data_IF_739761779893
#
_entry.id   IF_739761779893
#
_cell.length_a   1.000
_cell.length_b   1.000
_cell.length_c   1.000
_cell.angle_alpha   90.00
_cell.angle_beta   90.00
_cell.angle_gamma   90.00
#
_symmetry.space_group_name_H-M   'P 1'
#
loop_
_entity.id
_entity.type
_entity.pdbx_description
1 polymer ?
#
# COMPACT_ATOMS: atom_id res chain seq x y z
N UNK A 1 5.35 5.96 12.12
CA UNK A 1 5.16 4.48 12.18
C UNK A 1 4.06 4.51 13.81
N UNK A 2 2.85 4.03 13.48
CA UNK A 2 1.87 3.70 15.17
C UNK A 2 1.90 2.58 14.82
N UNK A 3 1.95 2.28 16.12
CA UNK A 3 1.50 0.72 16.65
C UNK A 3 0.77 0.83 17.80
N UNK A 4 -0.68 -0.01 17.40
CA UNK A 4 -1.70 0.06 18.45
C UNK A 4 -1.28 -1.45 18.93
N UNK A 5 -1.15 -2.17 19.93
CA UNK A 5 -1.24 -3.26 20.50
C UNK A 5 -2.62 -4.26 20.88
N UNK A 6 -3.75 -3.22 20.08
CA UNK A 6 -5.25 -3.84 20.02
C UNK A 6 -5.91 -2.83 19.34
N UNK A 7 -6.79 -3.56 18.60
CA UNK A 7 -7.82 -2.76 17.20
C UNK A 7 -8.31 -1.93 18.19
N UNK A 8 -8.38 -0.24 17.56
CA UNK A 8 -8.45 0.72 18.18
C UNK A 8 -10.14 0.70 18.34
N UNK A 9 -10.60 1.33 19.22
CA UNK A 9 -12.11 1.85 18.89
C UNK A 9 -12.61 2.45 18.03
N UNK A 10 -13.54 2.09 16.87
CA UNK A 10 -13.89 2.35 15.95
C UNK A 10 -13.32 1.88 14.71
N UNK A 11 -12.19 1.16 14.81
CA UNK A 11 -11.69 0.23 13.68
C UNK A 11 -12.51 -0.83 13.35
N UNK A 12 -12.86 -1.11 12.21
CA UNK A 12 -13.41 -2.24 11.50
C UNK A 12 -12.39 -3.23 10.57
N UNK A 13 -12.31 -4.21 11.09
CA UNK A 13 -11.14 -5.24 10.19
C UNK A 13 -12.06 -5.17 8.64
N UNK A 14 -11.33 -4.86 7.60
CA UNK A 14 -11.33 -5.26 6.43
C UNK A 14 -12.31 -6.47 5.93
N UNK A 15 -12.87 -6.54 4.98
CA UNK A 15 -13.38 -8.04 4.29
C UNK A 15 -12.83 -8.04 3.25
N UNK A 16 -11.94 -9.29 2.42
CA UNK A 16 -10.93 -10.03 2.10
C UNK A 16 -12.17 -9.91 0.61
N UNK A 17 -11.42 -10.09 -0.19
CA UNK A 17 -12.24 -10.66 -1.73
C UNK A 17 -12.66 -12.00 -1.78
N UNK A 18 -12.94 -12.82 -0.94
CA UNK A 18 -13.46 -13.81 -0.55
C UNK A 18 -14.97 -13.64 0.39
N UNK A 19 -14.93 -12.47 1.01
CA UNK A 19 -16.08 -12.40 1.74
C UNK A 19 -15.51 -12.20 3.40
N UNK A 20 -14.94 -13.37 3.68
CA UNK A 20 -14.10 -13.20 4.88
C UNK A 20 -13.96 -11.77 5.22
N UNK A 21 -13.54 -12.06 7.12
CA UNK A 21 -12.82 -10.62 7.26
C UNK A 21 -11.57 -10.81 7.68
N UNK A 22 -10.31 -9.61 7.21
CA UNK A 22 -9.38 -10.33 7.81
C UNK A 22 -8.96 -9.94 8.96
N UNK A 23 -8.05 -11.33 9.38
CA UNK A 23 -7.16 -11.55 10.43
C UNK A 23 -6.58 -10.29 11.02
N UNK A 24 -6.58 -10.40 12.25
CA UNK A 24 -5.82 -9.10 12.81
C UNK A 24 -6.51 -8.98 14.34
N UNK A 25 -5.46 -8.49 15.24
CA UNK A 25 -5.62 -7.79 16.96
C UNK A 25 -5.07 -6.77 16.98
N UNK A 26 -4.46 -6.59 16.54
CA UNK A 26 -3.35 -4.93 16.62
C UNK A 26 -3.51 -4.13 15.34
N UNK A 27 -3.28 -3.02 15.57
CA UNK A 27 -3.47 -2.42 14.09
C UNK A 27 -1.81 -1.48 14.03
N UNK A 28 -0.96 -2.06 12.73
CA UNK A 28 -0.14 -0.92 12.57
C UNK A 28 0.00 -0.08 11.50
N UNK A 29 0.02 1.44 11.45
CA UNK A 29 -0.29 2.56 10.42
C UNK A 29 0.81 2.86 10.09
N UNK A 30 1.22 3.03 8.98
CA UNK A 30 2.33 3.99 8.26
C UNK A 30 1.76 4.92 7.68
N UNK A 31 1.67 6.51 8.58
CA UNK A 31 1.41 7.03 7.92
C UNK A 31 2.55 8.01 7.55
N UNK A 32 1.59 8.22 6.20
CA UNK A 32 2.69 8.94 5.03
C UNK A 32 2.50 10.43 5.37
N UNK A 33 3.82 11.31 5.22
CA UNK A 33 3.53 12.23 5.52
C UNK A 33 4.72 13.45 3.88
N UNK A 34 4.78 14.06 3.25
CA UNK A 34 5.32 14.76 2.13
C UNK A 34 5.13 16.54 2.66
N UNK A 35 6.12 16.94 2.52
CA UNK A 35 6.29 18.09 3.02
C UNK A 35 5.30 18.78 4.33
N UNK A 36 5.46 17.46 5.39
CA UNK A 36 4.80 17.91 5.96
C UNK A 36 2.79 17.70 6.18
N UNK A 37 2.59 17.28 5.13
CA UNK A 37 1.58 17.32 4.54
C UNK A 37 0.97 15.87 4.92
N UNK A 38 0.06 15.31 5.54
CA UNK A 38 -0.44 14.05 5.61
C UNK A 38 -1.21 13.46 4.49
N UNK A 39 -0.45 12.74 3.95
CA UNK A 39 -0.97 12.22 2.70
C UNK A 39 -2.35 11.15 3.17
N UNK A 40 -3.30 11.17 2.18
CA UNK A 40 -4.25 10.02 2.55
C UNK A 40 -5.12 9.99 3.71
N UNK A 41 -4.79 11.26 4.21
CA UNK A 41 -5.67 11.33 5.20
C UNK A 41 -7.25 11.48 5.14
N UNK A 42 -7.76 11.70 3.74
CA UNK A 42 -9.46 11.90 3.46
C UNK A 42 -9.59 10.09 3.28
N UNK A 43 -9.00 9.37 3.49
CA UNK A 43 -9.20 7.72 3.68
C UNK A 43 -9.39 7.58 4.99
N UNK A 44 -9.86 8.89 6.25
CA UNK A 44 -10.00 8.89 7.58
C UNK A 44 -9.07 8.31 8.42
N UNK A 45 -9.57 8.08 9.26
CA UNK A 45 -8.26 8.36 10.39
C UNK A 45 -7.53 6.79 10.65
N UNK A 46 -8.00 5.58 9.65
CA UNK A 46 -7.19 4.11 9.27
C UNK A 46 -6.63 4.44 8.35
N UNK A 47 -6.54 5.53 7.33
CA UNK A 47 -5.95 5.01 6.01
C UNK A 47 -4.42 5.13 6.52
N UNK A 48 -3.90 4.06 5.70
CA UNK A 48 -2.74 3.71 5.63
C UNK A 48 -2.29 2.78 7.32
N UNK A 49 -3.78 2.08 7.54
CA UNK A 49 -3.74 1.08 8.71
C UNK A 49 -3.58 -0.32 8.05
N UNK A 50 -2.93 -1.36 8.60
CA UNK A 50 -3.00 -2.48 8.17
C UNK A 50 -3.31 -3.59 9.59
N UNK A 51 -4.50 -4.42 9.59
CA UNK A 51 -4.53 -5.62 10.54
C UNK A 51 -3.03 -6.66 10.34
N UNK A 52 -2.44 -6.32 12.04
CA UNK A 52 -1.29 -7.34 12.61
C UNK A 52 -1.75 -8.10 13.25
N UNK A 53 -1.16 -9.35 13.54
CA UNK A 53 -1.65 -10.75 14.45
C UNK A 53 -0.46 -10.25 15.46
N UNK A 54 -0.03 -9.10 16.42
CA UNK A 54 0.67 -8.86 17.36
C UNK A 54 2.24 -8.42 16.69
N UNK A 55 3.23 -8.07 17.37
CA UNK A 55 4.74 -7.26 17.13
C UNK A 55 5.47 -8.39 16.24
N UNK A 56 4.84 -10.14 16.20
CA UNK A 56 6.01 -10.37 15.56
C UNK A 56 4.51 -11.78 14.38
N UNK A 57 4.16 -10.33 13.45
CA UNK A 57 3.73 -10.86 12.22
C UNK A 57 4.18 -11.21 11.09
N UNK A 58 4.75 -12.28 11.27
CA UNK A 58 5.31 -12.82 9.58
C UNK A 58 4.40 -13.13 8.47
N UNK A 59 2.96 -12.48 8.43
CA UNK A 59 2.40 -12.22 7.26
C UNK A 59 2.25 -11.14 6.74
N UNK A 60 2.67 -9.70 7.91
CA UNK A 60 2.67 -8.43 7.53
C UNK A 60 4.45 -8.59 6.57
N UNK A 61 4.95 -9.21 6.72
CA UNK A 61 6.45 -8.78 6.15
C UNK A 61 6.21 -9.76 4.58
N UNK A 62 6.50 -8.71 3.94
CA UNK A 62 7.09 -9.23 2.19
C UNK A 62 5.29 -8.69 1.60
N UNK A 63 4.29 -8.38 1.91
CA UNK A 63 2.99 -7.71 1.51
C UNK A 63 3.26 -6.64 0.81
N UNK A 64 2.73 -6.26 -0.70
CA UNK A 64 2.24 -5.44 -1.41
C UNK A 64 0.93 -4.58 -0.43
N UNK A 65 0.83 -3.87 -0.55
CA UNK A 65 -0.41 -3.13 -0.20
C UNK A 65 -0.86 -1.25 -0.86
N UNK A 66 -1.78 -1.59 -1.29
CA UNK A 66 -2.54 -0.19 -1.18
C UNK A 66 -2.97 0.27 0.03
N UNK A 67 -2.14 0.83 1.06
CA UNK A 67 -2.59 0.94 2.33
C UNK A 67 -3.84 1.93 2.44
N UNK A 68 -4.84 1.99 2.79
CA UNK A 68 -5.76 2.93 3.16
C UNK A 68 -6.81 3.28 2.15
N UNK A 69 -6.47 2.44 0.61
CA UNK A 69 -7.27 3.00 -0.46
C UNK A 69 -8.68 2.12 -1.17
N UNK A 70 -8.95 1.22 -0.26
CA UNK A 70 -10.39 0.74 -0.47
C UNK A 70 -11.46 1.42 -0.77
N UNK A 71 -11.21 2.43 0.57
CA UNK A 71 -12.51 3.12 0.83
C UNK A 71 -11.77 4.81 0.78
N UNK A 72 -11.01 5.11 -0.04
CA UNK A 72 -10.42 6.27 -0.49
C UNK A 72 -11.33 7.25 -1.91
N UNK A 73 -11.60 6.27 -2.30
CA UNK A 73 -12.48 6.54 -3.97
C UNK A 73 -11.17 7.32 -4.82
N UNK A 74 -12.09 8.57 -5.46
CA UNK A 74 -11.23 9.03 -6.24
C UNK A 74 -10.75 10.61 -6.07
N UNK A 75 -10.85 10.75 -4.60
CA UNK A 75 -10.54 12.35 -4.43
C UNK A 75 -8.75 12.54 -3.63
N UNK A 76 -7.98 13.60 -3.95
CA UNK A 76 -7.43 13.73 -2.89
C UNK A 76 -5.56 13.21 -2.86
N UNK A 77 -4.68 13.93 -2.70
CA UNK A 77 -3.51 13.25 -3.21
C UNK A 77 -3.38 11.89 -2.47
N UNK A 78 -3.14 11.02 -3.49
CA UNK A 78 -3.28 9.77 -2.95
C UNK A 78 -1.13 9.36 -3.74
N UNK A 79 -1.51 8.04 -2.65
CA UNK A 79 0.04 7.22 -3.22
C UNK A 79 -0.30 5.71 -2.80
N UNK A 80 0.53 5.08 -4.15
CA UNK A 80 0.46 3.71 -4.30
C UNK A 80 2.08 3.16 -3.55
N UNK A 81 1.80 2.79 -2.59
CA UNK A 81 3.02 1.81 -1.70
C UNK A 81 3.17 0.73 -2.05
N UNK A 82 4.30 0.32 -2.23
CA UNK A 82 5.01 -1.20 -1.89
C UNK A 82 6.07 -1.33 -1.31
N UNK A 83 6.31 -2.75 -0.38
CA UNK A 83 7.19 -2.89 0.28
C UNK A 83 8.00 -4.40 -0.74
N UNK A 84 8.63 -4.56 -1.54
CA UNK A 84 8.38 -5.10 -2.66
C UNK A 84 9.78 -6.11 -2.44
N UNK A 85 9.32 -7.51 -3.15
CA UNK A 85 10.42 -8.55 -2.58
C UNK A 85 12.02 -8.14 -3.21
N UNK A 86 12.77 -8.69 -3.06
CA UNK A 86 14.23 -8.13 -3.08
C UNK A 86 14.58 -8.30 -4.54
N UNK A 87 14.31 -9.08 -5.40
CA UNK A 87 14.41 -8.85 -7.31
C UNK A 87 13.85 -7.82 -7.74
N UNK A 88 12.47 -7.28 -6.98
CA UNK A 88 11.81 -6.11 -7.77
C UNK A 88 12.25 -5.12 -7.90
N UNK A 89 12.45 -4.46 -9.30
CA UNK A 89 13.42 -3.19 -9.57
C UNK A 89 12.42 -2.08 -9.64
N UNK A 90 11.14 -2.40 -9.99
CA UNK A 90 10.56 -1.27 -10.02
C UNK A 90 8.98 -1.60 -9.92
N UNK A 91 8.03 -0.89 -9.47
CA UNK A 91 6.38 -0.96 -9.98
C UNK A 91 6.07 -0.43 -11.64
N UNK A 92 5.18 -0.45 -12.04
CA UNK A 92 4.21 0.26 -13.35
C UNK A 92 3.02 0.04 -13.03
N UNK A 93 2.01 1.37 -12.53
CA UNK A 93 0.87 1.85 -12.07
C UNK A 93 0.51 1.90 -13.03
N UNK A 94 -0.91 0.82 -13.55
CA UNK A 94 -1.89 1.42 -14.54
C UNK A 94 -3.10 2.18 -14.46
N UNK A 95 -3.24 3.02 -14.70
CA UNK A 95 -4.55 3.65 -14.30
C UNK A 95 -5.64 4.12 -15.02
N UNK A 96 -6.92 4.28 -14.59
CA UNK A 96 -8.12 4.27 -15.56
C UNK A 96 -8.52 4.78 -16.86
N UNK A 97 -7.50 6.09 -17.18
CA UNK A 97 -7.53 7.20 -18.35
C UNK A 97 -6.27 6.54 -19.04
N UNK A 98 -6.00 5.26 -19.04
CA UNK A 98 -4.52 4.44 -19.60
C UNK A 98 -3.39 5.32 -19.46
N UNK A 99 -3.15 5.97 -18.25
CA UNK A 99 -1.70 6.40 -18.13
C UNK A 99 -1.41 5.59 -17.04
N UNK A 100 0.44 5.40 -17.24
CA UNK A 100 1.04 4.40 -16.61
C UNK A 100 2.16 5.75 -15.64
N UNK A 101 2.30 5.02 -14.39
CA UNK A 101 3.20 5.59 -13.21
C UNK A 101 4.31 4.26 -13.22
N UNK A 102 5.39 4.63 -13.33
CA UNK A 102 6.58 4.10 -12.95
C UNK A 102 6.94 4.48 -11.94
N UNK A 103 7.50 4.14 -10.76
CA UNK A 103 7.87 4.32 -9.70
C UNK A 103 9.39 3.28 -9.15
N UNK A 104 10.82 3.43 -9.24
CA UNK A 104 11.71 2.97 -9.01
C UNK A 104 11.73 2.48 -7.28
N UNK A 105 11.85 1.20 -6.99
CA UNK A 105 12.42 0.40 -5.88
C UNK A 105 13.90 1.43 -5.41
N UNK A 106 13.36 2.02 -4.00
CA UNK A 106 14.72 2.43 -3.40
C UNK A 106 15.23 1.21 -1.76
N UNK A 107 16.10 1.76 -1.56
CA UNK A 107 16.50 1.05 -0.72
C UNK A 107 16.24 2.04 0.99
N UNK A 108 16.25 2.07 1.92
CA UNK A 108 16.21 3.30 2.69
C UNK A 108 17.35 3.24 3.41
N UNK A 109 18.36 3.91 3.28
CA UNK A 109 19.87 4.11 3.94
C UNK A 109 19.34 4.06 5.33
N UNK A 110 21.24 3.14 5.68
CA UNK A 110 21.24 1.91 6.95
C UNK A 110 19.94 0.88 6.88
N UNK A 111 19.15 0.48 6.17
CA UNK A 111 18.21 -0.96 5.97
C UNK A 111 18.32 -1.47 5.18
N UNK A 112 18.10 -3.00 5.29
CA UNK A 112 17.43 -3.93 4.12
C UNK A 112 15.78 -3.41 3.39
N UNK A 113 14.98 -2.54 4.37
CA UNK A 113 13.89 -2.18 3.63
C UNK A 113 13.74 -1.28 2.42
N UNK A 114 13.04 -1.94 1.61
CA UNK A 114 12.99 -1.60 0.11
C UNK A 114 11.13 -1.20 0.02
N UNK A 115 11.53 -0.07 -0.56
CA UNK A 115 10.27 0.30 -1.56
C UNK A 115 10.40 1.02 -2.66
N UNK A 116 8.74 0.96 -3.33
CA UNK A 116 8.42 2.04 -4.08
C UNK A 116 7.29 2.93 -3.96
N UNK A 117 7.28 4.28 -4.48
CA UNK A 117 6.11 4.36 -4.42
C UNK A 117 5.43 5.62 -5.73
N UNK A 118 4.29 5.39 -6.34
CA UNK A 118 3.91 6.01 -6.87
C UNK A 118 2.51 6.78 -6.73
N UNK A 119 2.54 8.12 -7.07
CA UNK A 119 1.20 9.29 -7.08
C UNK A 119 0.21 8.55 -7.77
N UNK A 120 -0.83 8.80 -7.50
CA UNK A 120 -2.43 8.47 -7.94
C UNK A 120 -3.08 10.12 -8.40
N UNK A 121 -3.07 10.50 -9.44
CA UNK A 121 -3.68 11.34 -9.58
C UNK A 121 -5.04 11.59 -9.66
N UNK A 122 -5.96 12.77 -8.69
CA UNK A 122 -7.56 12.67 -7.98
C UNK A 122 -8.13 12.55 -10.02
N UNK A 123 -9.27 11.60 -9.32
CA UNK A 123 -10.36 11.38 -10.45
C UNK A 123 -9.77 9.94 -11.34
N UNK A 124 -9.07 9.34 -10.65
CA UNK A 124 -8.17 7.73 -11.01
C UNK A 124 -8.41 6.99 -10.88
N UNK A 125 -8.54 5.48 -11.11
CA UNK A 125 -8.18 4.26 -9.96
C UNK A 125 -7.14 3.71 -10.83
N UNK A 126 -6.77 2.70 -9.89
CA UNK A 126 -5.59 1.59 -10.87
C UNK A 126 -6.22 0.44 -11.16
N UNK A 127 -6.02 0.11 -12.26
CA UNK A 127 -6.31 -0.48 -13.25
C UNK A 127 -5.54 -1.99 -13.13
N UNK A 128 -4.33 -1.77 -13.10
CA UNK A 128 -3.62 -2.64 -12.82
C UNK A 128 -2.32 -2.09 -11.90
N UNK A 129 -1.30 -3.56 -11.33
CA UNK A 129 -0.13 -3.18 -10.89
C UNK A 129 0.71 -4.13 -11.52
N UNK A 130 2.39 -3.88 -12.00
CA UNK A 130 2.95 -4.95 -12.72
C UNK A 130 4.25 -4.55 -11.71
N UNK A 131 5.23 -5.54 -11.43
CA UNK A 131 6.18 -5.24 -11.21
C UNK A 131 7.08 -6.10 -11.66
N UNK A 132 8.73 -5.34 -11.93
CA UNK A 132 9.50 -5.37 -13.06
C UNK A 132 10.77 -5.93 -12.09
N UNK A 133 11.67 -7.00 -12.29
CA UNK A 133 13.29 -7.01 -12.44
C UNK A 133 14.17 -6.17 -12.95
N UNK A 134 15.34 -6.11 -13.15
CA UNK A 134 16.43 -5.48 -13.22
C UNK A 134 16.12 -5.61 -15.01
N UNK A 135 15.95 -6.52 -15.51
CA UNK A 135 16.09 -7.09 -16.36
C UNK A 135 14.98 -6.59 -17.69
N UNK A 136 13.93 -6.14 -16.99
CA UNK A 136 12.81 -5.47 -17.41
C UNK A 136 11.56 -7.11 -17.67
N UNK A 137 11.63 -8.23 -17.19
CA UNK A 137 11.17 -9.14 -16.82
C UNK A 137 9.83 -8.84 -15.66
N UNK A 138 8.54 -8.97 -16.20
CA UNK A 138 7.67 -9.16 -15.16
C UNK A 138 7.54 -10.10 -14.25
N UNK A 139 7.56 -9.33 -12.86
CA UNK A 139 7.49 -10.71 -11.47
C UNK A 139 6.47 -10.98 -11.07
N UNK A 140 5.94 -10.08 -11.13
CA UNK A 140 4.18 -9.84 -10.95
C UNK A 140 2.85 -9.32 -11.81
N UNK A 141 1.80 -9.78 -11.39
CA UNK A 141 0.65 -8.45 -12.28
C UNK A 141 -0.73 -8.65 -11.02
N UNK A 142 -1.00 -7.66 -10.77
CA UNK A 142 -2.21 -7.66 -9.90
C UNK A 142 -3.51 -6.34 -10.56
N UNK A 143 -4.47 -7.20 -10.15
CA UNK A 143 -6.04 -6.34 -10.87
C UNK A 143 -6.69 -6.29 -9.66
N UNK A 144 -5.87 -6.47 -8.02
CA UNK A 144 -7.32 -6.28 -7.19
C UNK A 144 -7.73 -4.94 -6.64
N UNK A 145 -7.30 -3.89 -7.76
CA UNK A 145 -6.99 -2.81 -7.17
C UNK A 145 -7.66 -1.62 -7.54
N UNK A 146 -8.91 -2.33 -8.04
CA UNK A 146 -10.23 -1.69 -8.39
C UNK A 146 -10.92 -0.99 -7.25
#
# INVERSE_FOLDING_TARGET
>A
MEFHRTLPKGYTLPKLPDGTTAPGTSLLCRRMFIGGVRIDHQGGPWADCQPVTGTDDPQAAGGMGLWGFHDKGLSGTRLMVSNPEADVAYGVVSLSNGTQVKATTATVPGTTYRAWAAPIPNGQTITTVDQYDTHHHRLSHDTNWR
#
